data_IF_025183234374
#
_entry.id   IF_025183234374
#
_cell.length_a   1.000
_cell.length_b   1.000
_cell.length_c   1.000
_cell.angle_alpha   90.00
_cell.angle_beta   90.00
_cell.angle_gamma   90.00
#
_symmetry.space_group_name_H-M   'P 1'
#
loop_
_entity.id
_entity.type
_entity.pdbx_description
1 polymer ?
#
# COMPACT_ATOMS: atom_id res chain seq x y z
N UNK A 1 38.30 -31.60 -40.53
CA UNK A 1 37.78 -30.42 -40.49
C UNK A 1 36.23 -30.64 -39.87
N UNK A 2 35.75 -31.50 -39.22
CA UNK A 2 34.36 -31.76 -38.57
C UNK A 2 34.62 -31.40 -37.04
N UNK A 3 35.98 -31.16 -36.47
CA UNK A 3 35.21 -31.12 -34.91
C UNK A 3 35.39 -29.43 -34.80
N UNK A 4 35.83 -28.55 -35.52
CA UNK A 4 36.20 -27.13 -35.16
C UNK A 4 34.51 -26.58 -35.05
N UNK A 5 33.51 -26.87 -36.33
CA UNK A 5 32.15 -26.36 -36.06
C UNK A 5 31.29 -26.95 -35.07
N UNK A 6 31.78 -28.36 -34.30
CA UNK A 6 31.05 -29.14 -33.27
C UNK A 6 31.06 -28.15 -32.41
N UNK A 7 32.36 -27.69 -32.26
CA UNK A 7 32.73 -26.58 -31.02
C UNK A 7 31.98 -25.16 -31.04
N UNK A 8 31.98 -25.15 -32.37
CA UNK A 8 31.50 -23.24 -32.57
C UNK A 8 30.01 -23.46 -32.14
N UNK A 9 29.44 -24.58 -32.84
CA UNK A 9 27.82 -24.76 -33.02
C UNK A 9 27.27 -25.12 -31.54
N UNK A 10 28.37 -25.58 -30.09
CA UNK A 10 28.26 -26.03 -28.45
C UNK A 10 27.85 -24.35 -27.88
N UNK A 11 29.03 -23.67 -28.34
CA UNK A 11 29.76 -22.26 -27.64
C UNK A 11 27.90 -21.45 -27.80
N UNK A 12 27.49 -21.69 -29.21
CA UNK A 12 26.29 -20.70 -29.65
C UNK A 12 25.31 -21.09 -29.53
N UNK A 13 25.06 -22.32 -29.16
CA UNK A 13 24.08 -22.55 -27.95
C UNK A 13 23.73 -22.34 -26.70
N UNK A 14 25.16 -22.29 -25.93
CA UNK A 14 25.30 -21.84 -25.03
C UNK A 14 24.92 -20.12 -24.59
N UNK A 15 25.76 -19.86 -25.31
CA UNK A 15 25.23 -18.08 -25.97
C UNK A 15 23.83 -17.85 -25.85
N UNK A 16 23.10 -18.70 -26.67
CA UNK A 16 21.69 -18.50 -26.81
C UNK A 16 20.87 -19.01 -25.80
N UNK A 17 21.36 -19.84 -24.95
CA UNK A 17 20.63 -20.49 -23.66
C UNK A 17 20.39 -19.40 -22.71
N UNK A 18 22.11 -18.79 -22.12
CA UNK A 18 22.61 -18.03 -21.58
C UNK A 18 21.53 -16.48 -21.54
N UNK A 19 21.56 -16.08 -22.90
CA UNK A 19 20.66 -15.08 -23.06
C UNK A 19 19.44 -14.88 -23.13
N UNK A 20 18.35 -16.12 -23.31
CA UNK A 20 17.47 -16.60 -22.85
C UNK A 20 16.75 -16.68 -21.13
N UNK A 21 17.88 -17.51 -21.24
CA UNK A 21 17.85 -16.91 -19.11
C UNK A 21 17.88 -15.48 -18.51
N UNK A 22 18.85 -15.00 -18.88
CA UNK A 22 18.77 -13.68 -18.47
C UNK A 22 17.60 -12.63 -18.68
N UNK A 23 17.62 -13.24 -20.04
CA UNK A 23 15.68 -12.48 -20.48
C UNK A 23 14.23 -13.07 -19.83
N UNK A 24 14.56 -13.95 -19.54
CA UNK A 24 13.50 -14.75 -18.54
C UNK A 24 13.28 -13.96 -17.12
N UNK A 25 14.92 -13.99 -16.81
CA UNK A 25 14.83 -13.33 -15.24
C UNK A 25 14.34 -11.90 -14.98
N UNK A 26 14.31 -11.26 -16.72
CA UNK A 26 14.21 -9.91 -16.17
C UNK A 26 13.03 -9.97 -16.47
N UNK A 27 11.99 -10.65 -17.08
CA UNK A 27 10.26 -10.84 -17.48
C UNK A 27 9.89 -10.94 -15.49
N UNK A 28 10.10 -12.18 -14.60
CA UNK A 28 10.14 -12.20 -13.78
C UNK A 28 9.92 -10.98 -12.84
N UNK A 29 8.52 -10.18 -12.76
CA UNK A 29 8.29 -9.28 -11.98
C UNK A 29 8.69 -8.88 -10.36
N UNK A 30 9.54 -8.04 -10.17
CA UNK A 30 10.22 -8.13 -8.80
C UNK A 30 9.38 -8.30 -7.90
N UNK A 31 8.84 -9.48 -7.19
CA UNK A 31 8.58 -9.64 -5.31
C UNK A 31 9.06 -9.50 -4.82
N UNK A 32 10.82 -8.36 -4.50
CA UNK A 32 10.76 -7.51 -3.89
C UNK A 32 10.54 -6.59 -3.56
N UNK A 33 10.10 -6.18 -5.24
CA UNK A 33 9.58 -4.80 -5.36
C UNK A 33 8.86 -4.74 -4.31
N UNK A 34 7.73 -5.63 -4.63
CA UNK A 34 6.18 -5.23 -3.81
C UNK A 34 6.01 -5.65 -2.47
N UNK A 35 6.93 -6.47 -2.15
CA UNK A 35 7.79 -6.51 -0.15
C UNK A 35 7.62 -4.89 0.07
N UNK A 36 8.72 -4.41 -1.13
CA UNK A 36 8.97 -2.99 -0.57
C UNK A 36 8.47 -2.38 -0.83
N UNK A 37 7.43 -1.94 -1.60
CA UNK A 37 6.45 -1.28 -1.47
C UNK A 37 5.43 -1.60 -0.87
N UNK A 38 5.03 -2.39 0.01
CA UNK A 38 4.33 -2.97 0.63
C UNK A 38 4.88 -2.54 2.51
N UNK A 39 6.04 -2.39 2.36
CA UNK A 39 6.60 -1.98 3.93
C UNK A 39 6.67 -0.24 3.96
N UNK A 40 7.25 -0.01 2.58
CA UNK A 40 6.71 1.57 2.45
C UNK A 40 5.47 2.52 2.74
N UNK A 41 4.25 1.38 2.44
CA UNK A 41 2.88 1.67 2.81
C UNK A 41 2.83 1.51 4.34
N UNK A 42 3.59 0.70 5.31
CA UNK A 42 3.49 0.37 6.57
C UNK A 42 3.73 1.46 7.53
N UNK A 43 4.56 2.47 6.94
CA UNK A 43 5.86 3.43 7.65
C UNK A 43 5.35 4.56 7.67
N UNK A 44 4.29 4.51 6.40
CA UNK A 44 3.30 6.07 6.64
C UNK A 44 2.32 5.83 7.73
N UNK A 45 2.92 6.90 8.52
CA UNK A 45 1.80 7.39 9.02
C UNK A 45 0.26 8.62 8.28
N UNK A 46 -0.91 8.19 8.90
CA UNK A 46 -1.96 8.87 7.86
C UNK A 46 -2.03 9.95 9.25
N UNK A 47 -2.46 11.47 9.04
CA UNK A 47 -2.92 12.47 9.89
C UNK A 47 -4.12 12.43 9.65
N UNK A 48 -5.04 12.54 10.21
CA UNK A 48 -6.58 12.55 10.14
C UNK A 48 -6.84 13.93 11.10
N UNK A 49 -8.40 14.21 10.48
CA UNK A 49 -8.72 15.72 11.55
C UNK A 49 -10.57 15.36 11.83
N UNK A 50 -10.53 14.83 13.34
CA UNK A 50 -11.89 14.79 14.07
C UNK A 50 -12.54 15.98 14.12
N UNK A 51 -13.42 15.60 13.71
CA UNK A 51 -14.54 16.35 13.70
C UNK A 51 -16.22 16.04 14.21
N UNK A 52 -16.42 16.16 15.96
CA UNK A 52 -17.42 15.58 16.87
C UNK A 52 -18.82 17.00 15.92
N UNK A 53 -19.57 16.42 15.54
CA UNK A 53 -20.70 17.08 15.28
C UNK A 53 -22.23 17.20 16.02
N UNK A 54 -22.46 17.76 17.47
CA UNK A 54 -23.67 17.19 18.15
C UNK A 54 -25.18 17.48 17.48
N UNK A 55 -26.17 17.29 17.91
CA UNK A 55 -26.99 17.75 17.43
C UNK A 55 -28.34 17.94 18.48
N UNK A 56 -27.92 18.25 19.94
CA UNK A 56 -28.68 18.32 20.70
C UNK A 56 -29.13 19.66 21.39
N UNK A 57 -30.60 19.97 20.65
CA UNK A 57 -30.97 21.64 20.35
C UNK A 57 -32.07 21.21 20.63
N UNK A 58 -33.00 22.32 21.35
CA UNK A 58 -34.22 22.46 22.24
C UNK A 58 -34.96 22.02 20.50
N UNK A 59 -34.90 22.22 19.91
CA UNK A 59 -35.61 22.29 18.45
C UNK A 59 -36.55 20.86 17.87
N UNK A 60 -35.36 20.36 18.27
CA UNK A 60 -34.82 18.83 17.81
C UNK A 60 -35.51 17.75 19.12
N UNK A 61 -34.80 18.13 20.36
CA UNK A 61 -35.56 17.94 21.91
C UNK A 61 -35.87 18.92 22.95
N UNK A 62 -37.15 18.79 22.62
CA UNK A 62 -37.77 20.08 23.10
C UNK A 62 -38.36 19.78 24.87
N UNK A 63 -38.46 17.95 25.14
CA UNK A 63 -38.69 17.65 26.43
C UNK A 63 -37.87 17.84 27.35
N UNK A 64 -37.49 18.44 28.53
CA UNK A 64 -37.19 19.21 29.19
C UNK A 64 -35.70 19.37 29.01
N UNK A 65 -35.54 20.23 27.70
CA UNK A 65 -34.13 20.45 27.42
C UNK A 65 -33.39 21.57 28.42
N UNK A 66 -32.40 21.25 29.43
CA UNK A 66 -31.55 21.76 30.12
C UNK A 66 -30.81 23.55 29.65
N UNK A 67 -31.67 24.29 30.58
CA UNK A 67 -31.72 25.84 30.14
C UNK A 67 -30.23 26.59 30.78
N UNK A 68 -30.33 25.82 32.26
CA UNK A 68 -29.95 26.43 33.26
C UNK A 68 -29.09 25.14 34.58
N UNK A 69 -28.12 25.78 34.96
CA UNK A 69 -27.76 24.90 35.90
C UNK A 69 -27.23 23.83 35.45
N UNK A 70 -26.75 22.55 35.24
CA UNK A 70 -25.80 23.70 33.83
C UNK A 70 -26.90 23.55 32.50
N UNK A 71 -26.99 24.82 31.86
CA UNK A 71 -27.46 24.30 30.46
C UNK A 71 -26.25 23.02 29.98
N UNK A 72 -27.24 22.35 28.20
CA UNK A 72 -27.20 21.22 27.99
C UNK A 72 -25.59 21.81 27.65
N UNK A 73 -25.05 20.67 27.67
CA UNK A 73 -23.23 20.66 27.11
C UNK A 73 -22.72 18.90 27.04
N UNK A 74 -21.53 18.79 26.23
CA UNK A 74 -20.88 17.60 26.19
C UNK A 74 -19.63 17.99 26.51
N UNK A 75 -19.12 17.14 27.57
CA UNK A 75 -18.03 16.54 27.99
C UNK A 75 -16.62 16.57 27.14
N UNK A 76 -15.44 16.79 27.79
CA UNK A 76 -14.13 16.52 26.56
C UNK A 76 -14.35 15.76 26.12
N UNK A 77 -14.02 15.94 24.30
CA UNK A 77 -13.19 14.83 23.41
C UNK A 77 -12.22 14.28 23.55
N UNK A 78 -11.93 12.85 24.03
CA UNK A 78 -10.96 12.52 24.60
C UNK A 78 -10.75 11.40 23.59
#
# INVERSE_FOLDING_TARGET
MLHGTWLQCSTLLLLLLGTRLLFVVAQCGSFAQDRQEKEDKQDKLALYKVTLRTYWSRARFPRHYPEWKPPAQFGKLI
#
